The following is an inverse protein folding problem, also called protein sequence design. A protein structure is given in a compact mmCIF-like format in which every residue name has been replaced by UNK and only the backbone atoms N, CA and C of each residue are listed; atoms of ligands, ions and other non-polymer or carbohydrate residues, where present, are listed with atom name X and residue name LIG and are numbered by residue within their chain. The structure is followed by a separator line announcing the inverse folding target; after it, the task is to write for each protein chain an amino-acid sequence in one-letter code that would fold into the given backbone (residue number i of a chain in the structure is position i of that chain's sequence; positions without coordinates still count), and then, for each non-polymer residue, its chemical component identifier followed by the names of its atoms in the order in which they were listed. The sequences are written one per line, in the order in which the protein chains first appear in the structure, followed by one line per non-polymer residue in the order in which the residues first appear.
data_IF_505729990976
#
_entry.id   IF_505729990976
#
_cell.length_a   1.000
_cell.length_b   1.000
_cell.length_c   1.000
_cell.angle_alpha   90.00
_cell.angle_beta   90.00
_cell.angle_gamma   90.00
#
_symmetry.space_group_name_H-M   'P 1'
#
loop_
_entity.id
_entity.type
_entity.pdbx_description
1 polymer ?
#
# COMPACT_ATOMS: atom_id res chain seq x y z
N UNK A 1 -12.76 60.89 28.44
CA UNK A 1 -11.86 61.41 27.55
C UNK A 1 -10.91 59.83 27.23
N UNK A 2 -10.06 60.35 28.53
CA UNK A 2 -9.00 59.39 28.62
C UNK A 2 -8.50 57.79 29.18
N UNK A 3 -10.05 57.69 28.81
CA UNK A 3 -10.36 56.30 28.66
C UNK A 3 -10.77 55.23 27.43
N UNK A 4 -11.37 56.05 26.73
CA UNK A 4 -11.61 56.05 24.89
C UNK A 4 -10.08 56.42 24.12
N UNK A 5 -9.53 57.17 24.49
CA UNK A 5 -8.16 56.98 23.99
C UNK A 5 -6.97 56.07 24.11
N UNK A 6 -7.27 55.55 25.90
CA UNK A 6 -6.26 54.16 26.49
C UNK A 6 -6.81 53.19 25.29
N UNK A 7 -8.01 53.33 25.18
CA UNK A 7 -9.19 51.71 24.21
C UNK A 7 -8.50 51.77 23.01
N UNK A 8 -8.34 53.04 22.29
CA UNK A 8 -7.76 52.83 20.88
C UNK A 8 -6.53 52.68 20.54
N UNK A 9 -5.32 53.18 21.66
CA UNK A 9 -4.21 52.85 21.25
C UNK A 9 -3.79 51.26 21.75
N UNK A 10 -4.58 50.85 22.43
CA UNK A 10 -4.61 49.09 22.98
C UNK A 10 -4.91 48.55 21.34
N UNK A 11 -6.31 49.19 21.13
CA UNK A 11 -6.51 48.44 20.02
C UNK A 11 -5.39 48.30 18.82
N UNK A 12 -4.49 49.19 18.50
CA UNK A 12 -3.58 49.58 17.50
C UNK A 12 -2.28 48.86 17.70
N UNK A 13 -1.97 48.67 18.81
CA UNK A 13 -0.84 48.02 19.07
C UNK A 13 -0.95 46.35 18.80
N UNK A 14 -2.51 46.14 18.92
CA UNK A 14 -3.09 44.46 18.90
C UNK A 14 -2.71 43.95 16.92
N UNK A 15 -3.15 45.07 16.26
CA UNK A 15 -2.91 44.95 14.78
C UNK A 15 -1.79 44.61 13.78
N UNK A 16 -0.41 44.86 14.89
CA UNK A 16 1.12 44.65 14.45
C UNK A 16 1.32 43.41 14.00
N UNK A 17 0.91 42.05 14.46
CA UNK A 17 1.29 41.31 14.06
C UNK A 17 0.47 40.38 13.32
N UNK A 18 0.74 40.16 11.55
CA UNK A 18 0.93 39.95 10.65
C UNK A 18 1.13 39.96 9.60
N UNK A 19 2.76 39.55 10.33
CA UNK A 19 3.93 38.74 8.92
C UNK A 19 4.84 38.42 10.06
N UNK A 20 5.05 36.89 9.13
CA UNK A 20 6.31 36.25 9.24
C UNK A 20 5.77 34.91 10.11
N UNK A 21 5.01 34.19 9.22
CA UNK A 21 5.50 32.14 9.42
C UNK A 21 6.00 32.09 7.71
N UNK A 22 6.91 32.63 6.60
CA UNK A 22 7.39 32.26 6.01
C UNK A 22 8.78 31.24 6.64
N UNK A 23 8.37 30.28 7.39
CA UNK A 23 9.20 29.37 7.15
C UNK A 23 9.05 28.15 6.56
N UNK A 24 10.77 28.14 5.34
CA UNK A 24 10.93 27.67 4.97
C UNK A 24 11.40 26.44 5.19
N UNK A 25 10.70 25.68 4.18
CA UNK A 25 10.73 24.08 3.76
C UNK A 25 9.92 24.01 1.82
N UNK A 26 9.69 24.73 1.27
CA UNK A 26 9.35 24.39 0.36
C UNK A 26 10.54 24.07 -0.28
N UNK A 27 10.82 22.47 -0.63
CA UNK A 27 11.53 21.76 -1.87
C UNK A 27 10.82 22.49 -2.51
N UNK A 28 11.87 22.68 -3.42
CA UNK A 28 11.11 23.20 -5.00
C UNK A 28 10.94 21.72 -5.06
N UNK A 29 9.84 21.13 -5.68
CA UNK A 29 9.30 20.44 -6.27
C UNK A 29 8.37 21.31 -7.49
N UNK A 30 9.06 22.53 -8.32
CA UNK A 30 8.73 22.64 -9.16
C UNK A 30 8.60 21.46 -10.65
N UNK A 31 7.89 20.15 -10.35
CA UNK A 31 7.61 19.39 -11.03
C UNK A 31 6.76 20.52 -11.43
N UNK A 32 6.43 20.93 -13.02
CA UNK A 32 5.38 21.22 -14.22
C UNK A 32 4.58 20.13 -14.11
N UNK A 33 3.85 20.40 -13.33
CA UNK A 33 2.12 19.65 -13.47
C UNK A 33 1.53 19.70 -14.62
N UNK A 34 1.74 19.11 -15.66
CA UNK A 34 0.89 18.57 -16.46
C UNK A 34 0.12 17.58 -15.89
N UNK A 35 -1.51 17.95 -15.44
CA UNK A 35 -2.38 17.51 -14.92
C UNK A 35 -2.72 15.93 -15.32
N UNK A 36 -1.89 15.24 -15.03
CA UNK A 36 -1.87 13.41 -14.91
C UNK A 36 -3.45 13.29 -14.08
N UNK A 37 -4.47 12.61 -14.23
CA UNK A 37 -5.10 12.23 -13.30
C UNK A 37 -4.63 11.01 -12.42
N UNK A 38 -4.75 11.39 -11.10
CA UNK A 38 -3.76 10.22 -10.19
C UNK A 38 -5.01 9.57 -9.77
N UNK A 39 -4.89 8.22 -9.99
CA UNK A 39 -5.42 6.94 -9.36
C UNK A 39 -4.83 6.19 -8.09
N UNK A 40 -5.95 6.77 -6.73
CA UNK A 40 -5.29 5.96 -5.58
C UNK A 40 -6.04 4.95 -5.39
N UNK A 41 -5.45 3.65 -5.09
CA UNK A 41 -5.61 2.17 -4.53
C UNK A 41 -5.15 2.42 -2.86
N UNK A 42 -6.10 2.18 -2.12
CA UNK A 42 -5.63 1.91 -0.43
C UNK A 42 -6.27 0.60 -0.30
N UNK A 43 -5.12 -0.19 0.02
CA UNK A 43 -5.53 -1.81 0.70
C UNK A 43 -4.65 -1.87 2.17
N UNK A 44 -5.81 -2.86 2.53
CA UNK A 44 -5.52 -3.09 4.10
C UNK A 44 -5.50 -4.72 4.53
N UNK A 45 -4.59 -5.16 4.98
CA UNK A 45 -4.74 -6.29 5.26
C UNK A 45 -4.84 -6.24 6.82
N UNK A 46 -5.47 -7.74 7.11
CA UNK A 46 -5.96 -7.96 9.01
C UNK A 46 -4.89 -9.15 8.68
N UNK A 47 -4.70 -9.45 10.30
CA UNK A 47 -4.04 -10.86 10.62
C UNK A 47 -4.48 -12.26 9.98
N UNK A 48 -3.37 -12.61 9.41
CA UNK A 48 -4.35 -13.79 8.55
C UNK A 48 -4.70 -15.31 9.49
N UNK A 49 -5.08 -15.90 9.26
CA UNK A 49 -5.68 -17.27 9.90
C UNK A 49 -4.29 -18.56 9.13
N UNK A 50 -4.12 -19.14 10.40
CA UNK A 50 -3.12 -20.21 10.08
C UNK A 50 -3.68 -21.43 9.94
N UNK A 51 -3.73 -22.06 8.69
CA UNK A 51 -3.97 -23.51 8.33
C UNK A 51 -3.10 -24.70 8.44
N UNK A 52 -3.46 -25.39 9.19
CA UNK A 52 -2.84 -26.54 9.11
C UNK A 52 -2.66 -27.42 7.86
N UNK A 53 -1.26 -28.28 7.25
CA UNK A 53 -1.95 -29.09 6.55
C UNK A 53 -0.59 -29.56 6.43
N UNK A 54 -0.43 -31.11 5.59
CA UNK A 54 0.30 -32.15 5.42
C UNK A 54 0.83 -32.78 3.82
N UNK A 55 1.95 -32.24 3.72
CA UNK A 55 2.35 -32.96 2.39
C UNK A 55 3.22 -33.98 3.01
N UNK A 56 3.26 -35.74 2.70
CA UNK A 56 4.02 -36.96 2.91
C UNK A 56 4.80 -36.88 4.26
N UNK A 57 3.31 -36.63 5.10
CA UNK A 57 3.71 -36.56 6.58
C UNK A 57 4.29 -35.79 7.13
N UNK A 58 5.35 -34.50 6.39
CA UNK A 58 5.67 -33.14 6.46
C UNK A 58 4.56 -32.31 6.85
N UNK A 59 4.35 -31.39 7.90
CA UNK A 59 3.95 -30.66 8.48
C UNK A 59 4.07 -29.12 7.87
N UNK A 60 2.69 -28.67 7.24
CA UNK A 60 3.51 -27.23 6.76
C UNK A 60 2.18 -26.41 7.34
N UNK A 61 2.33 -25.42 6.68
CA UNK A 61 1.57 -23.83 6.97
C UNK A 61 0.53 -23.07 5.76
N UNK A 62 -0.50 -22.79 5.37
CA UNK A 62 -1.02 -22.13 4.31
C UNK A 62 -1.38 -20.80 5.56
N UNK A 63 -1.27 -19.60 4.88
CA UNK A 63 -1.93 -18.56 5.19
C UNK A 63 -2.63 -17.95 4.79
N UNK A 64 -4.11 -17.25 5.18
CA UNK A 64 -4.59 -16.79 4.40
C UNK A 64 -5.63 -15.81 4.83
N UNK A 65 -5.87 -14.74 3.94
CA UNK A 65 -5.93 -13.49 4.55
C UNK A 65 -7.69 -13.26 4.16
N UNK A 66 -8.81 -12.86 4.25
CA UNK A 66 -9.69 -12.52 3.70
C UNK A 66 -9.71 -11.74 2.80
N UNK A 67 -8.98 -10.53 2.77
CA UNK A 67 -8.62 -9.58 1.88
C UNK A 67 -8.18 -10.03 0.46
N UNK A 68 -7.68 -11.30 0.14
CA UNK A 68 -6.14 -11.90 -0.95
C UNK A 68 -7.79 -12.32 -1.44
N UNK A 69 -6.78 -12.39 -3.09
CA UNK A 69 -8.00 -13.16 -4.08
C UNK A 69 -7.11 -13.98 -4.99
N UNK A 70 -6.07 -14.58 -4.45
CA UNK A 70 -5.11 -15.41 -5.46
C UNK A 70 -4.03 -16.05 -4.49
N UNK A 71 -3.02 -16.46 -5.40
CA UNK A 71 -1.37 -16.95 -4.82
C UNK A 71 -0.48 -16.83 -5.06
N UNK A 72 0.84 -16.13 -4.85
CA UNK A 72 1.77 -15.73 -5.98
C UNK A 72 2.35 -17.49 -5.65
N UNK A 73 2.84 -17.81 -6.92
CA UNK A 73 3.30 -19.29 -6.90
C UNK A 73 4.22 -19.31 -7.81
N UNK A 74 5.48 -19.35 -7.26
CA UNK A 74 6.55 -19.68 -7.56
C UNK A 74 7.17 -21.15 -7.38
N UNK A 75 7.60 -21.96 -8.19
CA UNK A 75 7.94 -23.36 -8.07
C UNK A 75 9.16 -23.27 -6.73
N UNK A 76 8.76 -24.48 -6.48
CA UNK A 76 9.09 -24.72 -4.65
C UNK A 76 9.62 -23.35 -3.93
N UNK A 77 8.82 -22.71 -4.41
CA UNK A 77 8.57 -21.62 -2.85
C UNK A 77 7.34 -21.06 -2.16
N UNK A 78 7.60 -20.94 -1.08
CA UNK A 78 6.09 -20.56 -0.31
C UNK A 78 5.24 -19.84 -0.93
N UNK A 79 3.97 -20.52 -1.06
CA UNK A 79 2.66 -20.63 -1.26
C UNK A 79 2.26 -19.04 -0.53
N UNK A 80 2.35 -17.51 -0.93
CA UNK A 80 2.16 -16.46 -0.29
C UNK A 80 0.94 -15.88 -0.95
N UNK A 81 -0.20 -16.07 0.24
CA UNK A 81 -1.07 -15.10 -0.45
C UNK A 81 -1.33 -13.89 -1.25
N UNK A 82 -2.37 -13.64 -2.12
CA UNK A 82 -1.59 -12.40 -3.19
C UNK A 82 -3.39 -11.83 -3.26
N UNK A 83 -3.31 -10.43 -3.39
CA UNK A 83 -4.40 -9.10 -3.72
C UNK A 83 -4.29 -8.63 -5.27
N UNK A 84 -5.14 -8.83 -6.48
CA UNK A 84 -4.82 -9.09 -7.53
C UNK A 84 -5.91 -7.79 -7.63
N UNK A 85 -6.08 -6.55 -7.99
CA UNK A 85 -7.19 -5.57 -9.22
C UNK A 85 -6.96 -5.51 -9.98
N UNK A 86 -7.95 -5.62 -10.77
CA UNK A 86 -8.22 -5.11 -11.97
C UNK A 86 -8.69 -3.35 -12.35
N UNK A 87 -8.10 -2.86 -13.22
CA UNK A 87 -8.65 -1.19 -13.40
C UNK A 87 -8.75 -1.12 -14.94
N UNK A 88 -9.90 -1.32 -15.32
CA UNK A 88 -10.31 -0.47 -16.59
C UNK A 88 -10.03 0.91 -16.68
N UNK A 89 -8.76 1.25 -17.69
CA UNK A 89 -8.78 2.84 -18.29
C UNK A 89 -9.18 2.92 -19.84
N UNK A 90 -9.66 4.42 -19.66
CA UNK A 90 -10.13 5.12 -21.05
C UNK A 90 -8.63 4.45 -22.27
N UNK A 91 -9.76 4.33 -23.29
CA UNK A 91 -8.53 3.92 -24.47
C UNK A 91 -7.60 5.54 -24.41
N UNK A 92 -6.35 5.01 -25.17
CA UNK A 92 -5.39 6.25 -25.01
C UNK A 92 -4.63 6.97 -24.00
N UNK A 93 -4.98 6.24 -22.82
CA UNK A 93 -4.57 6.26 -21.61
C UNK A 93 -2.77 5.77 -21.50
N UNK A 94 -2.12 6.60 -21.32
CA UNK A 94 -0.65 6.19 -20.67
C UNK A 94 -0.58 6.09 -19.40
N UNK A 95 -0.15 5.12 -18.54
CA UNK A 95 0.23 5.22 -17.24
C UNK A 95 1.90 5.85 -17.48
N UNK A 96 2.42 6.55 -16.70
CA UNK A 96 3.42 7.28 -16.59
C UNK A 96 4.50 6.74 -15.87
N UNK A 97 3.58 6.76 -14.25
CA UNK A 97 3.99 5.82 -13.13
C UNK A 97 3.44 5.24 -12.47
N UNK A 98 3.97 4.56 -11.40
CA UNK A 98 2.94 3.57 -10.19
C UNK A 98 3.88 3.88 -9.26
N UNK A 99 3.50 4.57 -8.12
CA UNK A 99 4.44 4.29 -7.17
C UNK A 99 3.39 3.43 -5.66
N UNK A 100 4.04 2.86 -4.29
CA UNK A 100 3.35 2.34 -3.91
C UNK A 100 4.23 2.28 -2.18
N UNK A 101 3.01 2.90 -1.58
CA UNK A 101 3.95 3.61 -0.43
C UNK A 101 2.97 1.99 0.73
N UNK A 102 4.51 1.49 1.32
CA UNK A 102 3.71 0.07 2.38
C UNK A 102 3.84 1.21 3.72
N UNK A 103 2.36 0.75 4.03
CA UNK A 103 2.27 1.55 5.55
C UNK A 103 2.48 0.30 6.22
N UNK A 104 2.31 -0.20 7.76
CA UNK A 104 2.06 -0.49 9.03
C UNK A 104 3.05 -2.37 8.14
N UNK A 105 4.15 -2.44 8.67
CA UNK A 105 4.52 -3.96 8.53
C UNK A 105 5.10 -4.36 10.31
N UNK A 106 4.20 -5.62 10.07
CA UNK A 106 4.41 -6.56 11.25
C UNK A 106 5.37 -7.62 11.03
N UNK A 107 5.94 -8.11 12.19
CA UNK A 107 7.21 -9.16 12.11
C UNK A 107 6.33 -10.55 12.59
N UNK A 108 6.42 -11.41 12.31
CA UNK A 108 5.63 -12.65 13.14
C UNK A 108 6.62 -13.86 12.62
N UNK A 109 6.80 -14.75 13.78
CA UNK A 109 7.59 -15.65 13.43
C UNK A 109 6.76 -17.11 13.85
N UNK A 110 7.15 -17.52 12.63
CA UNK A 110 6.51 -19.17 12.21
C UNK A 110 7.26 -20.31 13.09
N UNK A 111 6.61 -21.30 13.33
CA UNK A 111 7.05 -22.47 13.98
C UNK A 111 7.39 -23.62 13.41
N UNK A 112 6.21 -23.33 12.23
CA UNK A 112 6.61 -24.58 10.59
C UNK A 112 6.38 -23.64 9.16
N UNK A 113 7.09 -24.41 8.42
CA UNK A 113 7.00 -23.72 7.05
C UNK A 113 6.08 -23.54 6.41
N UNK A 114 6.10 -22.54 5.48
CA UNK A 114 5.11 -22.45 4.73
C UNK A 114 4.42 -23.37 3.99
N UNK A 115 3.58 -23.97 3.40
CA UNK A 115 3.40 -25.20 2.19
C UNK A 115 3.68 -23.83 1.24
N UNK A 116 5.13 -25.37 0.25
CA UNK A 116 5.04 -25.09 -0.93
C UNK A 116 4.80 -24.71 -2.26
N UNK A 117 4.87 -24.46 -3.10
CA UNK A 117 4.17 -23.97 -4.41
C UNK A 117 4.38 -25.28 -4.79
N UNK A 118 3.28 -26.46 -5.40
CA UNK A 118 3.51 -27.13 -6.52
C UNK A 118 4.42 -26.99 -7.11
N UNK A 119 5.34 -28.08 -8.11
CA UNK A 119 6.07 -27.84 -9.56
C UNK A 119 4.64 -27.76 -10.42
N UNK A 120 4.48 -27.30 -11.50
CA UNK A 120 3.74 -27.74 -12.59
C UNK A 120 3.86 -29.14 -13.27
N UNK A 121 3.49 -29.80 -13.12
CA UNK A 121 3.64 -31.12 -14.06
C UNK A 121 3.20 -31.21 -15.45
N UNK A 122 4.19 -30.83 -16.41
CA UNK A 122 4.55 -31.04 -17.53
C UNK A 122 3.22 -32.39 -17.82
N UNK A 123 2.22 -31.93 -18.42
CA UNK A 123 1.36 -33.21 -18.76
C UNK A 123 1.37 -33.30 -20.03
N UNK A 124 2.53 -34.66 -20.35
CA UNK A 124 2.75 -35.22 -21.92
C UNK A 124 1.51 -35.84 -21.85
N UNK A 125 0.69 -35.32 -22.60
CA UNK A 125 -0.24 -36.19 -23.26
C UNK A 125 0.03 -36.66 -24.69
N UNK A 126 0.63 -37.36 -25.09
CA UNK A 126 1.42 -38.21 -25.87
C UNK A 126 0.89 -39.78 -25.77
N UNK A 127 -0.73 -40.12 -26.45
CA UNK A 127 -1.04 -41.21 -27.01
C UNK A 127 -0.71 -42.30 -26.36
N UNK A 128 -1.39 -42.78 -25.53
CA UNK A 128 -1.62 -44.40 -25.27
C UNK A 128 -2.90 -45.15 -26.30
N UNK A 129 -2.01 -45.20 -27.47
CA UNK A 129 -3.50 -46.29 -28.20
C UNK A 129 -3.33 -47.57 -27.60
#
# INVERSE_FOLDING_TARGET
MKKITCFVVCLLILSSFTAISLGQKADVQQQKQTAGKVLSIQKKFLEPSIIRTYINEEKFIELRFSETNGYLRLEDKPLLPLYRETINLPFGTKITDISCEIGNTETMKLQTKILPTPRDLITDMQNYE
#
